data_IF_924025748049
#
_entry.id   IF_924025748049
#
_cell.length_a   1.000
_cell.length_b   1.000
_cell.length_c   1.000
_cell.angle_alpha   90.00
_cell.angle_beta   90.00
_cell.angle_gamma   90.00
#
_symmetry.space_group_name_H-M   'P 1'
#
loop_
_entity.id
_entity.type
_entity.pdbx_description
1 polymer ?
#
# COMPACT_ATOMS: atom_id res chain seq x y z
N UNK A 1 19.95 -59.33 51.60
CA UNK A 1 20.73 -58.29 51.91
C UNK A 1 20.12 -57.50 50.80
N UNK A 2 19.40 -56.39 51.20
CA UNK A 2 19.79 -55.56 52.41
C UNK A 2 20.56 -54.29 51.59
N UNK A 3 19.63 -53.10 51.91
CA UNK A 3 19.68 -51.44 51.66
C UNK A 3 20.02 -50.65 50.03
N UNK A 4 20.14 -50.02 50.06
CA UNK A 4 19.60 -48.65 50.07
C UNK A 4 18.74 -47.34 49.72
N UNK A 5 17.97 -46.32 50.70
CA UNK A 5 17.61 -45.22 50.10
C UNK A 5 17.55 -44.57 49.59
N UNK A 6 17.22 -43.69 48.51
CA UNK A 6 17.51 -42.06 48.11
C UNK A 6 16.08 -41.38 48.28
N UNK A 7 16.30 -40.29 49.25
CA UNK A 7 15.40 -39.24 49.69
C UNK A 7 15.47 -38.43 47.67
N UNK A 8 13.86 -38.30 47.42
CA UNK A 8 13.56 -36.74 46.81
C UNK A 8 12.74 -36.29 47.38
N UNK A 9 13.23 -34.63 47.29
CA UNK A 9 13.51 -33.52 47.71
C UNK A 9 12.15 -33.31 47.48
N UNK A 10 11.60 -32.59 48.06
CA UNK A 10 9.78 -31.63 48.24
C UNK A 10 10.19 -30.48 48.18
N UNK A 11 10.41 -29.75 46.47
CA UNK A 11 10.19 -27.95 46.67
C UNK A 11 8.67 -27.36 46.77
N UNK A 12 8.54 -26.50 47.81
CA UNK A 12 7.70 -25.88 47.93
C UNK A 12 7.88 -24.98 46.94
N UNK A 13 6.34 -24.87 46.24
CA UNK A 13 6.81 -23.53 45.34
C UNK A 13 5.67 -22.49 45.70
N UNK A 14 5.98 -21.04 46.65
CA UNK A 14 5.38 -20.19 46.94
C UNK A 14 4.24 -19.36 45.96
N UNK A 15 3.27 -19.41 46.51
CA UNK A 15 1.76 -18.94 45.83
C UNK A 15 2.22 -17.26 45.22
N UNK A 16 2.89 -17.01 44.66
CA UNK A 16 2.93 -15.26 44.17
C UNK A 16 1.79 -14.49 43.77
N UNK A 17 0.91 -13.42 44.40
CA UNK A 17 0.11 -12.86 44.49
C UNK A 17 -0.70 -12.31 43.15
N UNK A 18 -1.98 -12.37 42.81
CA UNK A 18 -2.59 -11.90 41.93
C UNK A 18 -2.77 -10.50 41.66
N UNK A 19 -1.65 -9.80 40.67
CA UNK A 19 -1.79 -8.22 40.70
C UNK A 19 -2.88 -8.08 39.44
N UNK A 20 -3.93 -7.26 40.00
CA UNK A 20 -4.91 -6.57 38.64
C UNK A 20 -4.15 -5.45 38.12
N UNK A 21 -3.92 -5.04 37.24
CA UNK A 21 -3.41 -4.28 36.19
C UNK A 21 -3.94 -3.97 34.66
N UNK A 22 -4.95 -2.80 34.88
CA UNK A 22 -5.47 -1.75 34.22
C UNK A 22 -5.93 -2.81 32.60
N UNK A 23 -7.05 -3.11 31.65
CA UNK A 23 -7.44 -3.36 30.82
C UNK A 23 -6.89 -1.80 30.27
N UNK A 24 -6.44 -1.10 29.72
CA UNK A 24 -6.17 -0.60 28.82
C UNK A 24 -6.95 -1.23 27.79
N UNK A 25 -8.28 -0.33 26.81
CA UNK A 25 -8.91 -0.63 25.82
C UNK A 25 -7.59 -1.08 24.65
N UNK A 26 -7.32 -1.75 24.70
CA UNK A 26 -5.87 -2.88 23.78
C UNK A 26 -7.25 -3.19 22.32
N UNK A 27 -7.59 -2.71 21.78
CA UNK A 27 -8.51 -2.77 20.39
C UNK A 27 -7.47 -3.40 19.66
N UNK A 28 -7.45 -5.01 19.81
CA UNK A 28 -6.76 -6.14 19.29
C UNK A 28 -7.31 -5.99 18.24
N UNK A 29 -7.29 -4.99 17.28
CA UNK A 29 -7.71 -5.23 15.74
C UNK A 29 -6.43 -4.82 15.29
N UNK A 30 -5.74 -5.45 14.19
CA UNK A 30 -4.60 -5.92 13.77
C UNK A 30 -4.66 -4.91 12.27
N UNK A 31 -4.01 -4.02 12.70
CA UNK A 31 -5.11 -2.54 11.52
C UNK A 31 -3.89 -2.82 10.43
N UNK A 32 -2.62 -2.75 10.61
CA UNK A 32 -1.37 -2.49 9.73
C UNK A 32 -0.46 -4.13 9.81
N UNK A 33 -0.02 -4.42 8.44
CA UNK A 33 1.20 -5.41 8.40
C UNK A 33 1.85 -4.77 7.28
N UNK A 34 2.67 -5.30 7.34
CA UNK A 34 3.62 -5.39 6.18
C UNK A 34 4.63 -6.71 6.03
N UNK A 35 4.95 -6.77 4.84
CA UNK A 35 5.92 -8.09 4.31
C UNK A 35 6.81 -7.64 3.71
N UNK A 36 7.59 -7.79 3.51
CA UNK A 36 9.10 -7.52 3.19
C UNK A 36 9.98 -8.80 2.09
N UNK A 37 9.89 -8.51 0.61
CA UNK A 37 10.51 -9.58 -0.30
C UNK A 37 11.19 -9.00 -0.96
N UNK A 38 12.89 -9.98 -0.85
CA UNK A 38 13.93 -10.08 -1.77
C UNK A 38 13.14 -10.09 -3.41
N UNK A 39 13.60 -9.35 -4.34
CA UNK A 39 13.62 -9.42 -5.35
C UNK A 39 13.46 -10.65 -6.20
N UNK A 40 15.05 -11.10 -6.04
CA UNK A 40 15.45 -12.21 -6.32
C UNK A 40 15.20 -13.90 -5.63
N UNK A 41 14.36 -13.89 -4.51
CA UNK A 41 13.83 -15.03 -3.66
C UNK A 41 12.20 -14.74 -4.46
N UNK A 42 11.57 -13.25 -4.41
CA UNK A 42 10.00 -13.60 -4.53
C UNK A 42 9.93 -13.72 -6.24
N UNK A 43 10.38 -13.31 -6.95
CA UNK A 43 9.93 -12.83 -8.31
C UNK A 43 11.01 -14.28 -8.89
N UNK A 44 9.77 -15.20 -9.06
CA UNK A 44 9.81 -16.67 -9.16
C UNK A 44 9.92 -17.15 -11.11
N UNK A 45 9.21 -15.90 -11.70
CA UNK A 45 8.70 -15.94 -12.96
C UNK A 45 9.59 -15.58 -13.65
N UNK A 46 9.50 -15.48 -15.18
CA UNK A 46 10.59 -14.38 -16.11
C UNK A 46 11.84 -14.90 -16.63
N UNK A 47 11.74 -16.30 -16.65
CA UNK A 47 12.75 -16.83 -16.93
C UNK A 47 14.13 -16.51 -17.41
N UNK A 48 14.69 -16.86 -18.80
CA UNK A 48 16.13 -16.21 -18.85
C UNK A 48 15.75 -14.25 -19.57
N UNK A 49 14.84 -14.07 -19.04
CA UNK A 49 14.73 -12.32 -19.52
C UNK A 49 15.67 -11.42 -18.54
N UNK A 50 15.52 -12.20 -17.15
CA UNK A 50 16.48 -11.52 -15.86
C UNK A 50 17.66 -12.16 -15.48
N UNK A 51 18.50 -11.55 -14.94
CA UNK A 51 19.49 -11.68 -14.67
C UNK A 51 19.28 -11.42 -12.84
N UNK A 52 20.04 -12.61 -11.85
CA UNK A 52 20.43 -12.09 -10.35
C UNK A 52 21.62 -11.72 -9.93
N UNK A 53 22.03 -10.71 -9.50
CA UNK A 53 23.31 -10.80 -8.58
C UNK A 53 23.70 -11.36 -7.35
N UNK A 54 24.69 -11.44 -6.87
CA UNK A 54 25.14 -12.23 -6.26
C UNK A 54 24.64 -11.29 -4.36
N UNK A 55 24.60 -10.14 -4.53
CA UNK A 55 23.60 -9.44 -3.58
C UNK A 55 22.19 -9.10 -3.48
N UNK A 56 21.57 -10.58 -4.40
CA UNK A 56 20.25 -10.18 -4.28
C UNK A 56 19.65 -9.40 -4.98
N UNK A 57 19.95 -8.55 -5.83
CA UNK A 57 19.29 -7.36 -6.86
C UNK A 57 18.84 -8.49 -8.10
N UNK A 58 17.83 -7.69 -8.69
CA UNK A 58 17.53 -8.77 -10.32
C UNK A 58 17.70 -7.40 -10.74
N UNK A 59 18.05 -7.71 -12.03
CA UNK A 59 17.76 -6.74 -13.87
C UNK A 59 17.88 -7.57 -14.91
N UNK A 60 17.32 -6.79 -15.75
CA UNK A 60 17.36 -7.13 -17.24
C UNK A 60 18.12 -7.81 -17.82
N UNK A 61 18.43 -9.32 -17.88
CA UNK A 61 19.31 -9.94 -18.65
C UNK A 61 20.04 -9.21 -20.08
N UNK A 62 21.47 -8.93 -20.73
CA UNK A 62 21.99 -8.68 -21.54
C UNK A 62 21.19 -8.65 -22.55
N UNK A 63 21.00 -7.70 -23.68
CA UNK A 63 20.32 -7.53 -24.83
C UNK A 63 18.64 -7.81 -24.76
N UNK A 64 18.07 -7.82 -23.77
CA UNK A 64 16.79 -7.87 -23.20
C UNK A 64 16.23 -6.30 -23.19
N UNK A 65 15.80 -5.51 -23.81
CA UNK A 65 15.43 -4.64 -23.59
C UNK A 65 13.90 -4.19 -22.62
N UNK A 66 13.20 -5.43 -22.71
CA UNK A 66 11.83 -5.42 -21.61
C UNK A 66 11.42 -6.56 -21.62
N UNK A 67 10.89 -6.91 -19.63
CA UNK A 67 10.97 -8.14 -19.19
C UNK A 67 9.87 -8.10 -18.17
N UNK A 68 8.83 -9.23 -18.05
CA UNK A 68 7.99 -9.04 -16.79
C UNK A 68 7.99 -9.96 -16.11
N UNK A 69 7.62 -9.83 -14.60
CA UNK A 69 7.78 -11.18 -13.33
C UNK A 69 6.46 -11.08 -12.75
N UNK A 70 6.22 -12.35 -12.00
CA UNK A 70 5.69 -11.92 -11.29
C UNK A 70 6.00 -12.97 -10.27
N UNK A 71 5.58 -12.48 -9.14
CA UNK A 71 5.70 -13.13 -7.78
C UNK A 71 4.86 -14.49 -7.74
N UNK A 72 5.03 -15.25 -6.55
CA UNK A 72 4.45 -16.25 -5.88
C UNK A 72 3.18 -15.69 -5.62
N UNK A 73 2.21 -16.19 -5.30
CA UNK A 73 0.97 -15.75 -4.43
C UNK A 73 1.16 -15.97 -2.71
N UNK A 74 1.61 -14.60 -2.42
CA UNK A 74 1.38 -13.61 -1.09
C UNK A 74 -0.01 -13.67 -0.16
N UNK A 75 -0.09 -14.61 1.02
CA UNK A 75 -1.47 -14.44 1.79
C UNK A 75 -1.21 -13.04 2.20
N UNK A 76 -2.55 -12.72 2.94
CA UNK A 76 -3.18 -11.21 2.95
C UNK A 76 -2.96 -11.69 4.50
N UNK A 77 -2.26 -11.00 5.70
CA UNK A 77 -1.63 -11.27 6.98
C UNK A 77 -3.63 -10.79 7.49
N UNK A 78 -4.90 -10.84 6.75
CA UNK A 78 -5.85 -10.72 7.46
C UNK A 78 -6.92 -11.71 7.49
N UNK A 79 -7.72 -11.90 9.20
CA UNK A 79 -8.68 -13.22 8.54
C UNK A 79 -9.85 -12.73 7.83
N UNK A 80 -10.27 -11.14 8.39
CA UNK A 80 -11.74 -10.48 7.82
C UNK A 80 -11.08 -9.19 7.58
N UNK A 81 -10.72 -8.65 7.09
CA UNK A 81 -11.00 -7.00 6.88
C UNK A 81 -11.89 -6.48 6.68
N UNK A 82 -12.60 -5.12 7.03
CA UNK A 82 -13.43 -5.02 6.88
C UNK A 82 -13.52 -3.45 7.00
N UNK A 83 -13.92 -2.58 5.79
CA UNK A 83 -15.02 -3.12 4.28
C UNK A 83 -14.31 -3.58 3.78
N UNK A 84 -12.84 -3.65 3.41
CA UNK A 84 -12.11 -3.27 2.52
C UNK A 84 -10.42 -3.86 2.99
N UNK A 85 -9.94 -4.38 2.26
CA UNK A 85 -8.40 -4.42 2.50
C UNK A 85 -7.26 -3.44 1.54
N UNK A 86 -7.09 -2.48 2.52
CA UNK A 86 -5.65 -1.62 1.36
C UNK A 86 -4.32 -1.85 1.64
N UNK A 87 -4.19 -1.99 0.09
CA UNK A 87 -2.59 -2.01 -0.28
C UNK A 87 -1.83 -1.40 -0.75
N UNK A 88 -0.51 -1.19 -0.34
CA UNK A 88 0.31 -0.28 -1.03
C UNK A 88 1.78 -1.26 -1.46
N UNK A 89 2.41 -0.25 -2.44
CA UNK A 89 3.95 -1.47 -1.91
C UNK A 89 5.16 -0.32 -2.21
N UNK A 90 6.21 -0.80 -1.46
CA UNK A 90 7.41 0.18 -1.42
C UNK A 90 8.35 -0.77 -2.30
N UNK A 91 8.75 -0.06 -2.84
CA UNK A 91 10.24 -0.79 -3.55
C UNK A 91 11.16 -0.20 -4.03
N UNK A 92 12.49 -0.42 -3.58
CA UNK A 92 13.98 -0.03 -3.80
C UNK A 92 14.66 -0.45 -4.79
N UNK A 93 15.00 0.74 -5.71
CA UNK A 93 15.33 -0.17 -7.34
C UNK A 93 16.62 1.20 -7.77
N UNK A 94 17.64 0.81 -7.90
CA UNK A 94 18.78 1.58 -8.49
C UNK A 94 18.32 1.69 -10.35
N UNK A 95 17.90 2.60 -10.61
CA UNK A 95 17.35 2.77 -11.78
C UNK A 95 17.60 4.49 -12.66
N UNK A 96 18.43 4.48 -13.59
CA UNK A 96 18.49 5.99 -13.99
C UNK A 96 17.50 6.84 -14.53
N UNK A 97 16.17 5.92 -14.40
CA UNK A 97 14.63 7.27 -14.50
C UNK A 97 13.77 5.73 -13.49
N UNK A 98 13.23 6.62 -12.68
CA UNK A 98 12.12 5.79 -11.87
C UNK A 98 10.56 5.33 -13.16
N UNK A 99 10.58 5.16 -14.36
CA UNK A 99 10.00 5.01 -15.02
C UNK A 99 10.22 3.23 -15.90
N UNK A 100 11.10 3.31 -15.47
CA UNK A 100 11.84 2.15 -15.63
C UNK A 100 11.44 0.80 -15.42
N UNK A 101 10.96 1.09 -14.09
CA UNK A 101 10.08 -0.20 -13.43
C UNK A 101 8.84 0.07 -13.29
N UNK A 102 7.75 -0.52 -13.97
CA UNK A 102 6.57 -0.79 -13.63
C UNK A 102 5.87 -1.85 -12.41
N UNK A 103 5.20 -1.77 -11.24
CA UNK A 103 4.85 -2.56 -10.38
C UNK A 103 3.30 -2.05 -10.40
N UNK A 104 2.41 -3.42 -10.45
CA UNK A 104 1.25 -3.97 -10.70
C UNK A 104 1.04 -4.74 -9.52
N UNK A 105 -0.45 -4.63 -9.00
CA UNK A 105 -0.98 -5.76 -7.77
C UNK A 105 -2.42 -6.18 -8.50
N UNK A 106 -2.56 -7.62 -8.44
CA UNK A 106 -4.07 -7.90 -8.18
C UNK A 106 -4.27 -8.86 -6.92
N UNK A 107 -5.31 -9.28 -6.64
CA UNK A 107 -5.64 -9.98 -5.57
C UNK A 107 -6.81 -11.36 -5.86
N UNK A 108 -6.72 -12.77 -5.17
CA UNK A 108 -7.78 -13.82 -5.43
C UNK A 108 -7.97 -14.05 -3.87
N UNK A 109 -9.33 -14.15 -3.74
CA UNK A 109 -10.38 -14.92 -2.79
C UNK A 109 -9.57 -16.49 -2.72
N UNK A 110 -8.87 -17.19 -3.34
CA UNK A 110 -8.28 -18.08 -2.94
C UNK A 110 -7.12 -18.95 -3.74
N UNK A 111 -6.33 -17.68 -4.32
CA UNK A 111 -4.55 -17.73 -4.46
C UNK A 111 -4.76 -18.61 -6.19
N UNK A 112 -6.31 -19.12 -6.80
CA UNK A 112 -6.20 -19.58 -8.48
C UNK A 112 -7.02 -18.50 -9.33
N UNK A 113 -8.05 -18.04 -8.79
CA UNK A 113 -9.04 -17.14 -9.30
C UNK A 113 -8.58 -15.94 -9.20
N UNK A 114 -7.76 -14.63 -10.01
CA UNK A 114 -7.08 -13.85 -9.87
C UNK A 114 -8.22 -12.61 -11.00
N UNK A 115 -8.03 -11.62 -9.73
CA UNK A 115 -8.75 -10.44 -10.33
C UNK A 115 -7.81 -9.81 -11.46
N UNK A 116 -8.24 -8.35 -12.09
CA UNK A 116 -7.14 -7.55 -13.00
C UNK A 116 -6.46 -7.09 -12.04
N UNK A 117 -5.36 -6.76 -12.99
CA UNK A 117 -3.89 -5.90 -12.63
C UNK A 117 -4.40 -5.05 -12.30
N UNK A 118 -4.07 -3.93 -11.29
CA UNK A 118 -4.29 -2.28 -10.88
C UNK A 118 -2.57 -1.64 -10.90
N UNK A 119 -2.83 -0.74 -11.14
CA UNK A 119 -1.27 -0.40 -11.39
C UNK A 119 -0.91 0.57 -9.70
N UNK A 120 0.22 0.18 -9.60
CA UNK A 120 0.49 0.78 -8.40
C UNK A 120 1.87 1.93 -8.74
N UNK A 121 1.23 3.48 -9.33
CA UNK A 121 2.08 4.06 -9.56
C UNK A 121 2.33 4.52 -8.55
N UNK A 122 3.80 5.37 -8.74
CA UNK A 122 4.59 6.23 -7.65
C UNK A 122 3.77 7.12 -7.31
N UNK A 123 3.64 7.43 -5.80
CA UNK A 123 2.91 8.38 -5.16
C UNK A 123 3.91 9.95 -5.40
N UNK A 124 3.96 10.92 -5.89
CA UNK A 124 4.30 11.99 -6.27
C UNK A 124 4.29 12.46 -4.98
N UNK A 125 3.87 12.19 -3.95
CA UNK A 125 2.99 13.42 -2.69
C UNK A 125 3.58 12.85 -1.54
N UNK A 126 4.75 11.56 -1.64
CA UNK A 126 5.31 11.11 -0.62
C UNK A 126 6.95 11.51 -1.03
N UNK A 127 7.36 12.41 0.07
CA UNK A 127 8.81 12.43 -0.06
C UNK A 127 9.93 11.11 -0.04
N UNK A 128 10.07 10.95 -1.01
CA UNK A 128 10.73 9.53 -0.61
C UNK A 128 12.13 9.94 0.60
N UNK A 129 12.29 8.76 1.48
CA UNK A 129 13.38 8.80 2.06
C UNK A 129 14.59 8.54 1.97
N UNK A 130 14.86 8.18 1.33
CA UNK A 130 15.99 7.71 0.05
C UNK A 130 16.14 7.53 -1.55
N UNK A 131 16.95 7.86 -1.90
CA UNK A 131 16.96 8.37 -3.46
C UNK A 131 16.14 7.24 -4.47
N UNK A 132 16.57 6.09 -3.86
CA UNK A 132 16.30 4.64 -4.22
C UNK A 132 14.89 4.10 -3.90
N UNK A 133 13.99 4.72 -3.29
CA UNK A 133 13.26 4.30 -2.28
C UNK A 133 11.55 4.80 -3.11
N UNK A 134 11.10 3.87 -3.47
CA UNK A 134 10.03 4.44 -4.38
C UNK A 134 8.13 3.85 -3.57
N UNK A 135 7.48 4.66 -3.02
CA UNK A 135 6.26 4.60 -2.72
C UNK A 135 4.83 4.45 -3.67
N UNK A 136 3.96 3.34 -4.22
CA UNK A 136 3.10 3.18 -4.67
C UNK A 136 1.71 4.08 -3.58
N UNK A 137 0.86 4.67 -4.34
CA UNK A 137 -0.60 4.97 -3.64
C UNK A 137 -1.31 4.12 -3.47
N UNK A 138 -1.89 4.10 -2.43
CA UNK A 138 -3.16 2.93 -2.25
C UNK A 138 -3.86 2.56 -2.89
N UNK A 139 -3.98 0.67 -2.75
CA UNK A 139 -4.85 0.04 -3.66
C UNK A 139 -5.99 -0.25 -2.75
N UNK A 140 -7.33 -0.37 -2.86
CA UNK A 140 -8.04 -0.85 -2.58
C UNK A 140 -8.92 -1.98 -2.64
N UNK A 141 -9.06 -2.59 -2.31
CA UNK A 141 -9.54 -4.53 -3.00
C UNK A 141 -10.06 -5.00 -2.49
N UNK A 142 -11.57 -5.84 -2.08
CA UNK A 142 -13.03 -6.55 -1.73
C UNK A 142 -12.02 -6.86 -0.63
N UNK A 143 -12.69 -7.53 0.90
CA UNK A 143 -12.55 -7.97 1.76
C UNK A 143 -12.18 -9.12 1.51
N UNK A 144 -12.70 -9.78 0.64
CA UNK A 144 -12.81 -11.19 0.17
C UNK A 144 -11.63 -11.52 -0.47
N UNK A 145 -10.75 -10.88 -0.65
CA UNK A 145 -9.27 -10.83 -1.30
C UNK A 145 -8.55 -11.33 0.06
N UNK A 146 -7.77 -12.85 -0.45
CA UNK A 146 -7.32 -13.86 0.93
C UNK A 146 -5.60 -13.83 -0.08
N UNK A 147 -5.53 -13.43 -1.19
CA UNK A 147 -3.73 -13.62 -1.44
C UNK A 147 -3.69 -12.47 -2.74
N UNK A 148 -2.84 -11.84 -2.55
CA UNK A 148 -1.99 -10.60 -3.39
C UNK A 148 -0.90 -11.52 -4.46
N UNK A 149 -0.66 -11.16 -5.59
CA UNK A 149 0.54 -11.51 -6.29
C UNK A 149 0.59 -9.50 -7.06
N UNK A 150 2.03 -9.73 -6.91
CA UNK A 150 2.80 -8.54 -7.63
C UNK A 150 3.35 -9.03 -8.82
N UNK A 151 3.08 -7.75 -10.06
CA UNK A 151 3.94 -8.05 -11.07
C UNK A 151 4.88 -6.57 -11.33
N UNK A 152 6.48 -7.11 -12.15
CA UNK A 152 7.14 -6.23 -12.00
C UNK A 152 7.54 -6.20 -13.45
N UNK A 153 7.44 -5.21 -14.57
CA UNK A 153 7.92 -5.03 -15.44
C UNK A 153 9.13 -3.93 -15.77
N UNK A 154 9.82 -4.52 -16.14
CA UNK A 154 11.13 -3.36 -16.12
C UNK A 154 11.78 -3.19 -17.89
N UNK A 155 12.19 -2.04 -17.96
CA UNK A 155 12.05 -1.35 -19.61
C UNK A 155 13.94 -1.11 -19.69
N UNK A 156 14.64 -1.05 -20.37
CA UNK A 156 16.30 -0.87 -20.54
C UNK A 156 15.57 0.62 -21.17
N UNK A 157 16.79 1.79 -20.23
CA UNK A 157 16.89 3.22 -21.18
C UNK A 157 17.07 3.36 -22.22
N UNK A 158 17.23 4.61 -22.98
CA UNK A 158 17.86 5.04 -24.52
C UNK A 158 18.95 4.40 -24.75
N UNK A 159 20.19 4.47 -23.35
CA UNK A 159 21.41 3.91 -23.47
C UNK A 159 21.68 2.62 -22.98
N UNK A 160 20.39 2.01 -23.26
CA UNK A 160 21.02 0.23 -22.68
C UNK A 160 21.37 -0.33 -21.13
N UNK A 161 21.27 0.99 -20.57
CA UNK A 161 21.17 0.89 -19.08
C UNK A 161 20.22 -0.01 -18.72
N UNK A 162 20.26 -0.95 -17.94
CA UNK A 162 19.07 -1.64 -16.86
C UNK A 162 19.11 -1.08 -15.59
N UNK A 163 17.79 -1.16 -15.15
CA UNK A 163 17.23 -1.15 -14.03
C UNK A 163 17.64 -2.10 -12.93
N UNK A 164 17.52 -2.00 -11.85
CA UNK A 164 18.26 -2.80 -10.69
C UNK A 164 17.05 -2.96 -9.83
N UNK A 165 16.12 -4.34 -9.39
CA UNK A 165 15.14 -4.45 -8.43
C UNK A 165 15.73 -4.90 -7.15
N UNK A 166 15.67 -4.15 -5.73
CA UNK A 166 16.40 -4.76 -4.79
C UNK A 166 15.65 -5.60 -3.93
N UNK A 167 14.00 -5.08 -3.60
CA UNK A 167 13.12 -5.32 -3.00
C UNK A 167 12.05 -4.98 -3.09
N UNK A 168 10.80 -5.28 -2.48
CA UNK A 168 9.78 -5.09 -2.58
C UNK A 168 8.43 -5.41 -1.01
N UNK A 169 7.88 -4.34 -0.57
CA UNK A 169 7.85 -4.21 0.39
C UNK A 169 6.58 -4.07 0.35
N UNK A 170 4.95 -4.94 0.57
CA UNK A 170 3.31 -4.76 0.92
C UNK A 170 3.23 -4.51 1.85
N UNK A 171 2.45 -3.09 2.26
CA UNK A 171 2.00 -2.36 3.37
C UNK A 171 0.59 -2.88 3.22
N UNK A 172 -0.22 -3.61 3.94
CA UNK A 172 -1.54 -4.21 4.47
C UNK A 172 -1.93 -3.34 5.11
N UNK A 173 -3.32 -2.46 5.05
CA UNK A 173 -4.35 -1.82 5.95
C UNK A 173 -5.28 -2.55 6.39
N UNK A 174 -5.79 -2.56 7.18
CA UNK A 174 -7.13 -3.08 7.91
C UNK A 174 -7.84 -1.68 8.16
N UNK A 175 -8.91 -1.07 7.81
CA UNK A 175 -9.49 0.15 8.46
C UNK A 175 -10.03 -0.01 9.43
N UNK A 176 -10.59 -1.47 9.49
CA UNK A 176 -11.70 -1.48 10.72
C UNK A 176 -12.92 -1.19 10.39
N UNK A 177 -14.08 -1.82 10.39
CA UNK A 177 -15.67 -1.35 10.80
C UNK A 177 -15.71 -0.82 11.80
N UNK A 178 -16.39 0.57 11.68
CA UNK A 178 -16.65 1.78 12.56
C UNK A 178 -17.92 1.10 13.18
N UNK A 179 -17.96 1.28 14.12
CA UNK A 179 -18.55 0.65 15.01
C UNK A 179 -19.76 1.36 15.09
N UNK A 180 -20.74 0.64 15.23
CA UNK A 180 -22.44 1.05 14.98
C UNK A 180 -22.63 2.26 15.91
N UNK A 181 -22.02 2.44 17.33
CA UNK A 181 -22.25 3.80 18.12
C UNK A 181 -21.75 4.94 17.53
N UNK A 182 -20.49 5.02 16.83
CA UNK A 182 -19.85 5.79 16.25
C UNK A 182 -20.46 6.43 15.06
N UNK A 183 -21.00 5.20 14.30
CA UNK A 183 -22.26 5.39 13.08
C UNK A 183 -23.18 5.78 13.03
N UNK A 184 -23.52 5.86 14.33
CA UNK A 184 -25.21 6.48 14.73
C UNK A 184 -24.80 8.30 15.04
N UNK A 185 -23.42 8.15 15.43
CA UNK A 185 -22.97 9.76 16.11
C UNK A 185 -23.02 10.48 14.68
N UNK A 186 -21.79 9.57 13.42
CA UNK A 186 -21.79 10.11 12.52
C UNK A 186 -22.97 10.58 11.49
N UNK A 187 -23.95 9.85 11.67
CA UNK A 187 -25.67 9.99 10.77
C UNK A 187 -25.71 11.09 11.59
N UNK A 188 -26.31 11.24 12.94
CA UNK A 188 -26.94 12.07 13.57
C UNK A 188 -25.94 13.67 13.12
N UNK A 189 -24.90 13.80 13.41
CA UNK A 189 -24.02 14.94 12.75
C UNK A 189 -24.03 15.37 11.19
N UNK A 190 -24.12 14.73 10.39
CA UNK A 190 -24.29 14.65 9.16
C UNK A 190 -25.79 14.82 8.91
N UNK A 191 -26.82 14.37 9.60
CA UNK A 191 -28.32 15.15 9.45
C UNK A 191 -28.24 16.57 9.70
N UNK A 192 -27.51 16.70 10.73
CA UNK A 192 -27.70 18.20 11.32
C UNK A 192 -26.68 19.36 10.26
N UNK A 193 -25.67 18.83 9.70
CA UNK A 193 -25.01 19.38 8.77
C UNK A 193 -25.22 19.42 7.08
N UNK A 194 -26.69 18.42 6.75
CA UNK A 194 -27.62 18.40 5.83
C UNK A 194 -28.39 19.83 5.75
N UNK A 195 -28.69 21.00 6.37
CA UNK A 195 -28.93 22.10 6.47
C UNK A 195 -28.30 22.66 5.12
N UNK A 196 -29.16 22.89 3.72
CA UNK A 196 -28.13 23.55 2.36
C UNK A 196 -27.02 24.90 2.93
N UNK A 197 -25.99 24.78 2.79
CA UNK A 197 -25.44 26.01 2.68
C UNK A 197 -26.22 27.14 1.91
N UNK A 198 -27.07 28.08 2.86
CA UNK A 198 -27.44 29.27 1.87
C UNK A 198 -26.49 29.61 2.14
N UNK A 199 -26.03 29.38 0.41
CA UNK A 199 -25.37 30.79 -0.17
C UNK A 199 -26.39 31.92 -0.17
N UNK A 200 -26.36 33.07 0.87
CA UNK A 200 -26.73 34.07 0.93
C UNK A 200 -25.71 34.55 -0.34
N UNK A 201 -25.73 35.26 -1.55
CA UNK A 201 -25.27 35.77 -2.23
C UNK A 201 -24.68 37.60 -1.38
N UNK A 202 -23.65 37.29 -0.08
CA UNK A 202 -23.38 38.77 0.39
C UNK A 202 -22.22 38.72 -1.06
N UNK A 203 -22.56 38.82 -2.04
CA UNK A 203 -21.99 39.83 -2.93
C UNK A 203 -22.38 41.15 -3.19
N UNK A 204 -21.84 42.04 -2.37
CA UNK A 204 -21.28 43.37 -2.39
C UNK A 204 -21.24 43.52 -3.87
N UNK A 205 -22.56 43.62 -4.25
CA UNK A 205 -21.63 43.94 -5.91
C UNK A 205 -21.12 45.71 -5.87
N UNK A 206 -19.70 45.48 -6.18
CA UNK A 206 -18.99 46.24 -6.00
C UNK A 206 -19.16 47.33 -7.68
N UNK A 207 -19.99 47.71 -7.21
CA UNK A 207 -20.53 48.60 -8.73
C UNK A 207 -19.37 49.44 -9.31
N UNK A 208 -17.99 49.11 -8.81
CA UNK A 208 -16.82 50.07 -9.49
C UNK A 208 -16.02 48.89 -10.24
N UNK A 209 -16.38 47.58 -10.40
CA UNK A 209 -16.22 46.75 -11.18
C UNK A 209 -16.96 47.09 -12.59
N UNK A 210 -16.01 47.14 -13.57
CA UNK A 210 -17.35 47.21 -15.01
C UNK A 210 -17.77 46.11 -15.39
N UNK A 211 -18.32 45.79 -16.10
CA UNK A 211 -19.12 44.77 -16.33
C UNK A 211 -18.78 44.09 -17.69
N UNK A 212 -17.95 43.33 -17.21
CA UNK A 212 -17.25 42.17 -18.33
C UNK A 212 -17.65 42.34 -20.10
N UNK A 213 -19.03 42.68 -20.08
CA UNK A 213 -19.93 42.44 -21.53
C UNK A 213 -19.28 43.83 -22.19
N UNK A 214 -18.72 44.45 -21.74
CA UNK A 214 -18.49 46.06 -22.63
C UNK A 214 -17.37 45.95 -22.83
N UNK A 215 -16.07 44.81 -23.08
CA UNK A 215 -14.74 44.57 -23.47
C UNK A 215 -14.81 43.67 -24.71
N UNK A 216 -16.11 44.31 -25.59
CA UNK A 216 -15.69 43.07 -26.83
C UNK A 216 -15.82 43.97 -28.17
N UNK A 217 -15.18 45.07 -28.34
CA UNK A 217 -15.27 46.01 -29.66
C UNK A 217 -13.70 46.66 -29.96
N UNK A 218 -13.10 46.09 -29.13
CA UNK A 218 -11.52 46.55 -29.77
C UNK A 218 -10.47 45.74 -29.70
N UNK A 219 -10.78 44.57 -30.65
CA UNK A 219 -9.22 43.83 -31.37
C UNK A 219 -9.93 43.27 -32.63
N UNK A 220 -9.33 43.98 -33.78
CA UNK A 220 -9.43 44.18 -35.17
C UNK A 220 -8.66 43.01 -35.19
N UNK A 221 -9.53 41.93 -36.06
CA UNK A 221 -8.15 40.81 -36.40
C UNK A 221 -6.87 41.55 -37.33
N UNK A 222 -5.66 41.08 -37.46
CA UNK A 222 -5.22 41.43 -38.61
C UNK A 222 -5.37 40.58 -39.85
N UNK A 223 -5.40 41.38 -40.92
CA UNK A 223 -5.49 40.40 -41.98
C UNK A 223 -4.36 39.89 -42.48
N UNK A 224 -3.90 39.12 -42.53
CA UNK A 224 -3.11 37.92 -43.94
C UNK A 224 -2.67 36.47 -43.22
#
# INVERSE_FOLDING_TARGET
>A
MMKLISAGVLALFPFLLLSTMLSAQNSTVDEYRSLHFSAAESLTGGGSAFERSDDGRMSLASGIREGTVISDPVAIPFENPDPFIAISAVWKAQSPDHHLISLQLRTSPDGSNWGGWNDADIDHHVEPAEEDLFHSHLLFFGRDSRFVQYRVTMSRSMINTAPQLDDVTLHFINPGATNEDDMAVIESKSAENRQPLRFTPSVETDESIPNFLEVRDVIPLPMV
#
